data_IF_512961240075
#
_entry.id   IF_512961240075
#
_cell.length_a   1.000
_cell.length_b   1.000
_cell.length_c   1.000
_cell.angle_alpha   90.00
_cell.angle_beta   90.00
_cell.angle_gamma   90.00
#
_symmetry.space_group_name_H-M   'P 1'
#
loop_
_entity.id
_entity.type
_entity.pdbx_description
1 polymer ?
#
# COMPACT_ATOMS: atom_id res chain seq x y z
N UNK A 1 -44.86 -6.13 54.18
CA UNK A 1 -44.98 -7.67 54.95
C UNK A 1 -43.82 -8.18 55.07
N UNK A 2 -43.00 -8.25 55.59
CA UNK A 2 -42.47 -9.79 55.78
C UNK A 2 -42.72 -10.36 56.62
N UNK A 3 -42.11 -11.51 57.20
CA UNK A 3 -41.29 -12.51 57.64
C UNK A 3 -40.62 -13.33 57.47
N UNK A 4 -38.81 -13.62 56.90
CA UNK A 4 -37.74 -13.47 57.79
C UNK A 4 -37.63 -15.45 57.61
N UNK A 5 -35.84 -15.38 57.73
CA UNK A 5 -35.23 -16.42 58.97
C UNK A 5 -34.31 -17.47 57.08
N UNK A 6 -33.30 -17.24 57.26
CA UNK A 6 -31.88 -17.70 58.19
C UNK A 6 -31.52 -19.15 57.90
N UNK A 7 -30.24 -18.93 57.73
CA UNK A 7 -29.10 -19.03 58.15
C UNK A 7 -27.66 -19.64 57.30
N UNK A 8 -26.72 -18.89 57.02
CA UNK A 8 -25.25 -19.09 58.61
C UNK A 8 -24.67 -20.50 57.75
N UNK A 9 -23.35 -20.95 57.59
CA UNK A 9 -22.02 -20.51 57.70
C UNK A 9 -21.04 -20.85 57.16
N UNK A 10 -19.77 -20.09 56.60
CA UNK A 10 -18.12 -20.14 56.70
C UNK A 10 -17.73 -20.69 56.39
N UNK A 11 -15.93 -20.70 55.64
CA UNK A 11 -14.87 -19.94 56.31
C UNK A 11 -14.59 -19.47 55.23
N UNK A 12 -13.62 -17.89 55.71
CA UNK A 12 -12.22 -17.71 54.96
C UNK A 12 -11.03 -19.02 55.10
N UNK A 13 -9.91 -18.57 54.45
CA UNK A 13 -8.72 -18.34 55.33
C UNK A 13 -7.73 -17.75 54.01
N UNK A 14 -7.59 -16.63 54.71
CA UNK A 14 -6.15 -15.70 53.80
C UNK A 14 -4.87 -16.03 54.64
N UNK A 15 -3.69 -16.40 53.86
CA UNK A 15 -2.68 -15.60 54.40
C UNK A 15 -1.37 -15.92 53.55
N UNK A 16 -0.81 -14.25 53.21
CA UNK A 16 0.84 -14.17 53.74
C UNK A 16 1.91 -14.94 52.15
N UNK A 17 2.22 -13.91 51.57
CA UNK A 17 4.27 -13.53 51.35
C UNK A 17 4.97 -13.63 52.66
N UNK A 18 6.03 -13.40 52.85
CA UNK A 18 7.28 -12.85 51.23
C UNK A 18 8.26 -13.81 51.77
N UNK A 19 9.53 -12.56 50.39
CA UNK A 19 10.68 -12.85 50.50
C UNK A 19 11.48 -13.51 49.47
N UNK A 20 12.53 -13.16 48.83
CA UNK A 20 14.05 -13.30 48.15
C UNK A 20 15.13 -13.72 48.44
N UNK A 21 16.04 -14.29 47.15
CA UNK A 21 16.56 -13.56 46.42
C UNK A 21 17.81 -14.46 45.53
N UNK A 22 18.45 -14.20 44.67
CA UNK A 22 19.95 -13.95 44.55
C UNK A 22 20.03 -15.56 43.14
N UNK A 23 20.60 -14.79 41.84
CA UNK A 23 21.61 -15.07 40.84
C UNK A 23 21.74 -16.55 40.89
N UNK A 24 21.57 -16.43 39.45
CA UNK A 24 23.15 -16.86 38.41
C UNK A 24 22.56 -17.21 36.79
N UNK A 25 23.20 -16.32 36.39
CA UNK A 25 24.00 -16.20 34.89
C UNK A 25 23.95 -17.61 33.77
N UNK A 26 24.30 -17.22 32.58
CA UNK A 26 24.45 -17.16 31.17
C UNK A 26 24.04 -16.91 29.73
N UNK A 27 24.09 -15.64 29.08
CA UNK A 27 25.14 -14.87 28.51
C UNK A 27 25.96 -15.75 27.17
N UNK A 28 25.38 -15.48 26.22
CA UNK A 28 25.75 -15.52 24.62
C UNK A 28 25.45 -14.98 23.48
N UNK A 29 25.67 -13.88 23.61
CA UNK A 29 26.47 -13.18 23.13
C UNK A 29 26.49 -12.90 21.08
N UNK A 30 26.44 -11.57 20.71
CA UNK A 30 26.48 -10.75 19.78
C UNK A 30 27.99 -11.01 19.07
N UNK A 31 28.24 -11.33 17.68
CA UNK A 31 29.58 -10.81 16.90
C UNK A 31 29.86 -10.87 15.44
N UNK A 32 29.70 -10.07 14.60
CA UNK A 32 30.35 -9.08 14.40
C UNK A 32 30.85 -10.03 12.63
N UNK A 33 30.54 -9.02 11.60
CA UNK A 33 31.60 -9.22 10.38
C UNK A 33 33.08 -9.61 10.63
N UNK A 34 33.42 -10.28 9.35
CA UNK A 34 35.39 -10.11 9.00
C UNK A 34 34.86 -11.07 7.65
N UNK A 35 35.44 -9.98 6.43
CA UNK A 35 35.69 -9.86 5.18
C UNK A 35 37.68 -10.85 5.24
N UNK A 36 37.47 -11.88 4.10
CA UNK A 36 39.20 -12.24 3.89
C UNK A 36 38.61 -12.96 3.01
N UNK A 37 39.47 -11.82 1.58
CA UNK A 37 39.83 -12.57 -0.04
C UNK A 37 41.08 -13.60 0.24
N UNK A 38 40.96 -15.14 -0.57
CA UNK A 38 41.52 -15.58 -1.28
C UNK A 38 41.43 -16.17 -2.43
N UNK A 39 42.45 -15.44 -3.27
CA UNK A 39 42.31 -15.99 -4.53
C UNK A 39 43.25 -17.51 -5.11
N UNK A 40 42.97 -18.36 -5.91
CA UNK A 40 43.47 -19.59 -6.07
C UNK A 40 43.14 -19.81 -7.35
N UNK A 41 43.94 -19.61 -8.51
CA UNK A 41 44.03 -20.20 -9.63
C UNK A 41 44.67 -21.67 -10.17
N UNK A 42 44.09 -22.67 -10.43
CA UNK A 42 44.60 -23.03 -11.80
C UNK A 42 43.88 -24.26 -12.35
N UNK A 43 44.15 -24.58 -13.85
CA UNK A 43 43.34 -24.54 -15.21
C UNK A 43 43.29 -26.08 -14.97
N UNK A 44 42.39 -26.68 -15.63
CA UNK A 44 42.49 -27.35 -16.95
C UNK A 44 41.21 -28.61 -16.98
N UNK A 45 40.94 -28.44 -18.45
CA UNK A 45 40.38 -29.35 -18.89
C UNK A 45 39.13 -29.96 -19.48
N UNK A 46 38.29 -29.42 -20.74
CA UNK A 46 38.27 -30.09 -21.78
C UNK A 46 37.10 -29.85 -22.50
N UNK A 47 37.28 -29.34 -23.10
CA UNK A 47 36.58 -29.20 -25.05
C UNK A 47 36.77 -30.46 -25.65
N UNK A 48 35.46 -30.29 -26.31
CA UNK A 48 35.04 -31.14 -27.42
C UNK A 48 34.45 -30.69 -28.57
N UNK A 49 35.24 -30.43 -29.62
CA UNK A 49 35.06 -30.60 -30.96
C UNK A 49 34.62 -31.73 -31.91
N UNK A 50 33.48 -31.81 -32.95
CA UNK A 50 33.54 -32.94 -33.47
C UNK A 50 32.99 -31.99 -34.84
N UNK A 51 33.79 -32.56 -35.76
CA UNK A 51 33.20 -31.80 -37.71
C UNK A 51 32.94 -33.14 -38.13
N UNK A 52 31.60 -33.16 -38.93
CA UNK A 52 30.77 -33.86 -40.14
C UNK A 52 31.21 -35.24 -40.15
N UNK A 53 30.88 -35.88 -41.56
CA UNK A 53 29.54 -35.51 -42.43
C UNK A 53 28.48 -36.58 -42.60
N UNK A 54 27.62 -36.69 -43.48
CA UNK A 54 26.14 -37.10 -43.71
C UNK A 54 25.33 -37.59 -43.04
N UNK A 55 23.72 -37.54 -43.73
CA UNK A 55 22.44 -37.38 -43.70
C UNK A 55 21.51 -38.70 -43.86
N UNK A 56 20.07 -38.36 -42.89
CA UNK A 56 18.94 -38.87 -43.22
C UNK A 56 18.14 -38.26 -42.96
N UNK A 57 17.01 -38.11 -43.84
CA UNK A 57 16.14 -37.21 -43.66
C UNK A 57 14.78 -37.76 -42.39
N UNK A 58 14.13 -37.16 -41.03
CA UNK A 58 13.25 -37.26 -40.63
C UNK A 58 12.40 -36.10 -39.88
N UNK A 59 11.26 -35.60 -40.62
CA UNK A 59 10.62 -34.72 -39.95
C UNK A 59 9.99 -34.22 -38.65
N UNK A 60 10.22 -33.10 -37.90
CA UNK A 60 9.59 -32.59 -37.19
C UNK A 60 9.56 -30.90 -36.97
N UNK A 61 8.22 -30.33 -37.27
CA UNK A 61 8.12 -28.56 -37.55
C UNK A 61 8.28 -28.24 -36.19
N UNK A 62 9.99 -27.52 -36.54
CA UNK A 62 10.25 -26.23 -34.82
C UNK A 62 10.86 -25.97 -34.69
N UNK A 63 11.99 -25.90 -35.99
CA UNK A 63 13.16 -24.85 -36.12
C UNK A 63 13.35 -23.98 -37.21
N UNK A 64 13.24 -22.74 -37.31
CA UNK A 64 13.26 -21.76 -38.23
C UNK A 64 14.92 -21.54 -38.46
N UNK A 65 15.54 -22.43 -39.09
CA UNK A 65 16.96 -22.38 -39.64
C UNK A 65 16.93 -20.66 -40.77
N UNK A 66 17.44 -19.86 -39.59
CA UNK A 66 17.25 -18.55 -40.40
C UNK A 66 18.65 -18.87 -41.67
N UNK A 67 17.81 -19.01 -42.43
CA UNK A 67 18.25 -19.49 -44.08
C UNK A 67 19.03 -17.70 -44.73
N UNK A 68 20.88 -18.16 -44.59
CA UNK A 68 21.91 -17.44 -45.14
C UNK A 68 21.63 -16.08 -45.78
N UNK A 69 20.52 -15.68 -46.57
CA UNK A 69 20.19 -14.65 -47.35
C UNK A 69 18.89 -14.06 -47.09
N UNK A 70 18.63 -13.93 -45.56
CA UNK A 70 17.78 -12.56 -45.34
C UNK A 70 18.71 -11.08 -45.57
N UNK A 71 18.59 -10.44 -46.42
CA UNK A 71 18.72 -8.61 -46.47
C UNK A 71 18.61 -8.48 -45.16
N UNK A 72 19.83 -7.93 -44.28
CA UNK A 72 20.07 -7.26 -43.33
C UNK A 72 18.87 -6.13 -42.99
N UNK A 73 18.14 -5.68 -43.73
CA UNK A 73 16.79 -4.71 -43.44
C UNK A 73 15.82 -5.42 -43.70
N UNK A 74 15.58 -6.73 -44.02
CA UNK A 74 13.84 -7.48 -43.95
C UNK A 74 14.34 -8.12 -42.47
N UNK A 75 15.31 -8.70 -41.97
CA UNK A 75 15.48 -8.62 -40.50
C UNK A 75 15.11 -7.67 -39.61
N UNK A 76 15.62 -6.51 -40.02
CA UNK A 76 15.54 -5.60 -39.26
C UNK A 76 14.19 -4.85 -39.17
N UNK A 77 13.82 -5.02 -40.60
CA UNK A 77 12.03 -5.13 -40.69
C UNK A 77 11.08 -5.23 -39.82
N UNK A 78 11.46 -7.13 -39.93
CA UNK A 78 11.09 -7.80 -38.73
C UNK A 78 11.41 -7.49 -37.32
N UNK A 79 12.12 -7.05 -36.93
CA UNK A 79 12.63 -6.53 -35.22
C UNK A 79 11.77 -4.83 -35.40
N UNK A 80 11.54 -4.26 -36.63
CA UNK A 80 10.81 -3.26 -36.63
C UNK A 80 9.25 -3.20 -36.22
N UNK A 81 8.57 -4.42 -36.86
CA UNK A 81 7.34 -4.55 -36.62
C UNK A 81 7.38 -5.24 -35.36
N UNK A 82 7.77 -5.74 -34.54
CA UNK A 82 7.49 -6.42 -33.87
C UNK A 82 7.82 -4.99 -32.58
N UNK A 83 6.63 -4.90 -32.37
CA UNK A 83 6.62 -3.50 -31.54
C UNK A 83 6.79 -3.15 -30.30
N UNK A 84 8.36 -2.66 -30.10
CA UNK A 84 8.86 -2.29 -28.93
C UNK A 84 8.78 -0.68 -29.25
N UNK A 85 7.80 -0.02 -29.05
CA UNK A 85 7.65 1.24 -28.27
C UNK A 85 8.40 1.58 -27.30
N UNK A 86 9.39 1.87 -27.36
CA UNK A 86 10.72 2.24 -26.35
C UNK A 86 9.92 3.30 -25.72
N UNK A 87 8.93 2.97 -24.66
CA UNK A 87 8.41 3.98 -23.00
C UNK A 87 9.96 4.55 -23.38
N UNK A 88 10.13 6.06 -22.86
CA UNK A 88 10.90 7.06 -22.73
C UNK A 88 10.69 6.74 -20.87
N UNK A 89 11.59 7.07 -20.47
CA UNK A 89 12.10 7.13 -18.70
C UNK A 89 10.86 7.54 -18.56
N UNK A 90 10.49 8.75 -19.02
CA UNK A 90 9.75 9.90 -18.81
C UNK A 90 8.70 9.48 -18.57
N UNK A 91 8.63 9.08 -19.63
CA UNK A 91 6.24 8.28 -20.21
C UNK A 91 6.62 7.12 -19.10
N UNK A 92 7.06 6.55 -19.12
CA UNK A 92 7.46 5.00 -17.46
C UNK A 92 7.44 5.34 -16.10
N UNK A 93 8.30 6.46 -15.91
CA UNK A 93 7.58 7.15 -14.43
C UNK A 93 6.32 8.11 -14.60
N UNK A 94 5.59 8.46 -15.54
CA UNK A 94 4.66 8.69 -15.75
C UNK A 94 3.17 7.53 -15.57
N UNK A 95 3.41 6.83 -15.99
CA UNK A 95 3.18 5.59 -16.33
C UNK A 95 2.98 4.85 -14.28
N UNK A 96 4.25 4.63 -14.32
CA UNK A 96 4.39 3.70 -12.96
C UNK A 96 5.02 4.90 -11.80
N UNK A 97 4.18 4.99 -10.94
CA UNK A 97 4.54 5.65 -9.68
C UNK A 97 6.51 5.47 -8.85
N UNK A 98 7.08 4.95 -9.89
CA UNK A 98 8.52 4.09 -9.51
C UNK A 98 9.27 4.74 -10.39
N UNK A 99 10.72 5.42 -9.65
CA UNK A 99 11.86 5.25 -10.83
C UNK A 99 11.77 3.60 -11.88
N UNK A 100 12.81 3.52 -12.98
CA UNK A 100 12.79 2.34 -13.59
C UNK A 100 13.54 1.37 -12.34
N UNK A 101 12.47 0.17 -11.83
CA UNK A 101 14.14 -0.60 -11.41
C UNK A 101 14.06 -1.99 -12.42
N UNK A 102 15.57 -2.33 -12.09
CA UNK A 102 15.63 -3.25 -13.01
C UNK A 102 15.26 -4.35 -13.34
N UNK A 103 13.97 -4.91 -13.15
CA UNK A 103 13.09 -6.37 -13.00
C UNK A 103 14.02 -7.23 -14.00
N UNK A 104 13.92 -8.67 -13.73
CA UNK A 104 14.96 -9.54 -14.65
C UNK A 104 13.48 -9.62 -15.43
N UNK A 105 13.90 -9.47 -16.76
CA UNK A 105 12.23 -10.06 -17.83
C UNK A 105 11.52 -8.57 -18.39
N UNK A 106 11.23 -8.73 -19.80
CA UNK A 106 9.84 -8.06 -20.35
C UNK A 106 8.77 -7.59 -19.52
N UNK A 107 8.33 -7.35 -18.07
CA UNK A 107 7.07 -8.17 -17.63
C UNK A 107 6.42 -6.66 -18.02
N UNK A 108 6.53 -5.68 -18.44
CA UNK A 108 5.97 -4.37 -18.24
C UNK A 108 5.24 -4.30 -19.44
N UNK A 109 6.03 -5.31 -20.12
CA UNK A 109 5.81 -5.52 -22.01
C UNK A 109 4.78 -6.73 -21.96
N UNK A 110 4.43 -7.21 -20.84
CA UNK A 110 3.94 -8.67 -20.61
C UNK A 110 2.71 -7.91 -20.32
N UNK A 111 2.27 -7.53 -18.97
CA UNK A 111 1.32 -7.47 -18.05
C UNK A 111 0.82 -5.62 -18.77
N UNK A 112 -0.34 -5.48 -18.29
CA UNK A 112 -0.71 -4.13 -17.84
C UNK A 112 -0.22 -3.26 -16.81
N UNK A 113 -0.66 -1.89 -16.67
CA UNK A 113 -0.17 -1.31 -15.74
C UNK A 113 -1.40 -1.47 -14.80
N UNK A 114 -1.51 -1.79 -13.37
CA UNK A 114 -1.88 -2.01 -12.34
C UNK A 114 -2.24 -1.17 -11.70
N UNK A 115 -1.48 0.11 -11.51
CA UNK A 115 -1.33 1.22 -11.06
C UNK A 115 -3.16 2.39 -10.65
N UNK A 116 -3.66 2.36 -12.20
CA UNK A 116 -4.81 2.87 -12.09
C UNK A 116 -6.05 1.96 -12.02
N UNK A 117 -6.29 1.13 -11.67
CA UNK A 117 -7.16 -0.26 -10.86
C UNK A 117 -7.22 0.23 -8.91
N UNK A 118 -5.66 0.62 -8.91
CA UNK A 118 -5.69 1.01 -7.46
C UNK A 118 -6.16 2.00 -6.84
N UNK A 119 -5.72 3.06 -8.07
CA UNK A 119 -6.34 4.32 -7.69
C UNK A 119 -7.78 4.76 -7.91
N UNK A 120 -8.69 4.27 -8.82
CA UNK A 120 -10.05 4.38 -8.86
C UNK A 120 -10.35 3.89 -7.43
N UNK A 121 -9.97 2.77 -7.15
CA UNK A 121 -10.17 1.83 -5.43
C UNK A 121 -10.31 2.61 -4.33
N UNK A 122 -9.12 3.56 -4.69
CA UNK A 122 -8.49 4.77 -3.51
C UNK A 122 -9.51 6.05 -4.23
N UNK A 123 -10.34 6.46 -5.01
CA UNK A 123 -10.73 7.27 -5.25
C UNK A 123 -12.51 7.27 -4.82
N UNK A 124 -12.92 5.80 -5.29
CA UNK A 124 -14.30 5.60 -5.48
C UNK A 124 -14.58 5.22 -3.59
N UNK A 125 -13.97 4.72 -2.93
CA UNK A 125 -14.25 4.72 -1.61
C UNK A 125 -13.61 6.02 -1.23
N UNK A 126 -12.52 6.96 -1.28
CA UNK A 126 -12.14 7.66 -0.11
C UNK A 126 -13.28 9.46 -0.65
N UNK A 127 -13.53 9.42 -1.84
CA UNK A 127 -13.73 10.70 -2.43
C UNK A 127 -15.61 11.28 -1.75
N UNK A 128 -16.33 9.88 -1.62
CA UNK A 128 -17.65 9.65 -1.45
C UNK A 128 -17.62 10.05 -0.02
N UNK A 129 -16.44 9.54 0.99
CA UNK A 129 -16.29 9.33 2.75
C UNK A 129 -16.10 10.88 2.69
N UNK A 130 -15.23 11.42 1.81
CA UNK A 130 -14.83 12.89 2.74
C UNK A 130 -15.93 14.07 2.03
N UNK A 131 -16.98 13.68 1.39
CA UNK A 131 -18.02 14.77 1.20
C UNK A 131 -19.13 14.46 2.03
N UNK A 132 -19.20 12.85 2.57
CA UNK A 132 -19.84 12.53 3.94
C UNK A 132 -19.60 13.18 4.99
N UNK A 133 -17.78 12.98 5.19
CA UNK A 133 -17.31 13.57 6.42
C UNK A 133 -17.97 15.12 6.14
N UNK A 134 -17.51 16.01 5.47
CA UNK A 134 -17.88 17.18 5.24
C UNK A 134 -19.61 17.66 5.67
N UNK A 135 -20.29 16.82 5.61
CA UNK A 135 -21.71 16.66 5.56
C UNK A 135 -22.69 16.80 4.38
N UNK A 136 -22.14 17.42 3.47
CA UNK A 136 -22.61 17.86 2.03
C UNK A 136 -24.11 17.00 2.27
N UNK A 137 -24.82 18.05 1.02
CA UNK A 137 -26.71 17.84 1.46
C UNK A 137 -27.19 16.77 2.62
N UNK A 138 -26.41 17.00 3.93
CA UNK A 138 -26.89 16.69 4.80
C UNK A 138 -26.61 15.13 5.58
N UNK A 139 -25.06 14.12 4.91
CA UNK A 139 -24.64 13.24 4.93
C UNK A 139 -24.07 13.01 5.94
N UNK A 140 -23.98 12.04 6.66
CA UNK A 140 -23.22 11.61 7.93
C UNK A 140 -23.28 10.23 8.21
N UNK A 141 -23.32 9.54 9.59
CA UNK A 141 -23.38 8.39 9.69
C UNK A 141 -22.29 7.54 9.60
N UNK A 142 -21.10 8.42 9.84
CA UNK A 142 -19.49 7.69 9.70
C UNK A 142 -19.31 7.02 7.94
N UNK A 143 -19.87 7.56 7.26
CA UNK A 143 -20.12 6.96 5.37
C UNK A 143 -20.65 5.89 5.76
N UNK A 144 -21.10 5.25 6.85
CA UNK A 144 -22.63 3.58 6.52
C UNK A 144 -23.26 3.53 5.26
N UNK A 145 -23.12 4.33 4.76
CA UNK A 145 -23.77 4.22 3.18
C UNK A 145 -22.87 4.09 2.48
N UNK A 146 -21.59 3.71 2.78
CA UNK A 146 -20.30 3.85 1.43
C UNK A 146 -19.97 2.18 1.96
N UNK A 147 -19.95 1.22 3.26
CA UNK A 147 -19.75 0.29 3.14
C UNK A 147 -19.85 -0.81 1.88
N UNK A 148 -20.29 -0.40 0.94
CA UNK A 148 -20.38 -1.30 -0.12
C UNK A 148 -19.13 -1.07 -0.75
N UNK A 149 -19.05 0.14 -1.13
CA UNK A 149 -17.91 0.85 -1.54
C UNK A 149 -16.22 0.57 -1.17
N UNK A 150 -16.64 0.43 0.10
CA UNK A 150 -15.26 0.27 1.08
C UNK A 150 -14.68 -1.29 0.89
N UNK A 151 -15.88 -2.23 0.96
CA UNK A 151 -15.36 -3.56 0.21
C UNK A 151 -14.48 -3.51 -1.09
N UNK A 152 -15.60 -3.13 -1.90
CA UNK A 152 -15.67 -3.41 -3.27
C UNK A 152 -14.21 -2.69 -4.19
N UNK A 153 -14.39 -1.33 -3.31
CA UNK A 153 -13.01 -0.33 -4.39
C UNK A 153 -12.17 -0.22 -2.96
N UNK A 154 -12.25 0.67 -2.56
CA UNK A 154 -11.09 0.17 -1.45
C UNK A 154 -10.74 -0.59 -0.83
N UNK A 155 -11.25 -1.67 -0.98
CA UNK A 155 -10.68 -3.15 -0.31
C UNK A 155 -10.52 -3.86 -1.94
N UNK A 156 -11.17 -4.19 -2.66
CA UNK A 156 -10.93 -5.49 -3.55
C UNK A 156 -10.02 -5.50 -4.28
N UNK A 157 -10.50 -3.50 -5.28
CA UNK A 157 -9.24 -2.48 -5.96
C UNK A 157 -8.25 -2.68 -5.93
N UNK A 158 -7.76 -1.71 -4.89
CA UNK A 158 -6.71 -1.60 -4.11
C UNK A 158 -5.65 -2.63 -3.95
N UNK A 159 -6.31 -4.27 -3.49
CA UNK A 159 -5.54 -5.76 -3.80
C UNK A 159 -5.20 -6.08 -4.44
N UNK A 160 -6.11 -5.87 -6.01
CA UNK A 160 -5.88 -6.33 -6.90
C UNK A 160 -4.50 -5.49 -7.62
N UNK A 161 -5.33 -4.33 -7.73
CA UNK A 161 -3.85 -3.41 -8.35
C UNK A 161 -2.33 -3.77 -7.11
N UNK A 162 -2.44 -3.53 -6.16
CA UNK A 162 -1.43 -3.61 -5.18
C UNK A 162 -0.21 -5.11 -5.46
N UNK A 163 -1.22 -5.85 -5.70
CA UNK A 163 -0.84 -7.50 -6.27
C UNK A 163 -0.24 -7.19 -7.47
N UNK A 164 -0.57 -6.62 -8.43
CA UNK A 164 -0.27 -6.28 -9.98
C UNK A 164 1.26 -5.77 -9.88
N UNK A 165 1.37 -4.39 -8.71
CA UNK A 165 2.71 -3.73 -8.70
C UNK A 165 3.57 -4.64 -7.97
N UNK A 166 3.04 -5.82 -7.16
CA UNK A 166 4.00 -6.57 -6.68
C UNK A 166 4.91 -7.17 -7.86
N UNK A 167 4.00 -7.75 -8.44
CA UNK A 167 4.48 -8.73 -10.19
C UNK A 167 5.27 -7.59 -10.63
N UNK A 168 5.21 -6.74 -11.21
CA UNK A 168 6.25 -5.85 -11.75
C UNK A 168 7.06 -5.66 -11.38
N UNK A 169 7.38 -5.88 -9.81
CA UNK A 169 8.27 -5.16 -9.43
C UNK A 169 8.58 -4.00 -8.89
N UNK A 170 7.30 -3.34 -8.37
CA UNK A 170 7.06 -2.28 -7.76
C UNK A 170 6.86 -2.24 -5.93
N UNK A 171 8.06 -2.66 -5.46
CA UNK A 171 7.49 -2.52 -4.00
C UNK A 171 6.58 -1.55 -3.23
N UNK A 172 7.06 -0.37 -3.38
CA UNK A 172 6.49 0.87 -2.97
C UNK A 172 5.54 1.06 -3.19
N UNK A 173 4.53 0.94 -4.23
CA UNK A 173 3.37 0.98 -4.56
C UNK A 173 2.40 0.10 -4.06
N UNK A 174 2.55 -1.30 -4.34
CA UNK A 174 2.35 -2.57 -3.41
C UNK A 174 2.06 -2.93 -1.95
N UNK A 175 2.85 -1.94 -1.84
CA UNK A 175 2.86 -1.80 0.02
C UNK A 175 1.41 -0.86 0.36
N UNK A 176 1.71 0.20 -0.79
CA UNK A 176 0.67 1.23 -0.17
C UNK A 176 -0.80 0.73 -0.71
N UNK A 177 -0.97 0.39 -2.22
CA UNK A 177 -2.36 -0.07 -2.15
C UNK A 177 -2.83 -1.14 -1.08
N UNK A 178 -1.96 -2.40 -1.38
CA UNK A 178 -2.55 -3.60 -0.18
C UNK A 178 -2.48 -2.35 1.41
N UNK A 179 -1.94 -1.99 1.97
CA UNK A 179 -2.09 -1.66 3.03
C UNK A 179 -3.55 -0.29 3.36
N UNK A 180 -3.79 0.34 2.17
CA UNK A 180 -4.89 0.59 2.63
C UNK A 180 -5.72 -0.04 1.95
N UNK A 181 -6.32 -1.21 1.10
CA UNK A 181 -7.05 -2.01 0.37
C UNK A 181 -6.96 -2.64 1.87
N UNK A 182 -6.31 -3.30 3.06
CA UNK A 182 -6.65 -3.37 4.17
C UNK A 182 -7.28 -2.98 4.79
N UNK A 183 -6.92 -1.42 5.18
CA UNK A 183 -7.79 -0.40 5.85
C UNK A 183 -9.65 -0.26 5.02
N UNK A 184 -9.56 -0.25 4.15
CA UNK A 184 -10.90 -0.27 3.73
C UNK A 184 -11.51 -1.17 3.73
N UNK A 185 -10.98 -2.42 4.12
CA UNK A 185 -11.87 -3.82 3.86
C UNK A 185 -12.18 -3.91 5.94
N UNK A 186 -11.23 -3.58 6.46
CA UNK A 186 -11.59 -3.24 7.95
C UNK A 186 -12.55 -2.33 8.47
N UNK A 187 -12.30 -1.25 7.76
CA UNK A 187 -13.17 -0.20 8.33
C UNK A 187 -14.94 -0.57 7.58
N UNK A 188 -14.85 -1.13 6.39
CA UNK A 188 -16.05 -1.73 6.22
C UNK A 188 -16.94 -3.11 6.96
N UNK A 189 -15.65 -3.64 7.37
CA UNK A 189 -16.38 -4.74 8.62
C UNK A 189 -16.41 -4.31 9.50
N UNK A 190 -16.07 -2.96 10.14
CA UNK A 190 -16.21 -2.44 11.47
C UNK A 190 -17.99 -1.77 11.58
N UNK A 191 -17.85 -0.96 10.22
CA UNK A 191 -19.17 -0.23 10.26
C UNK A 191 -20.40 -1.46 10.09
N UNK A 192 -19.76 -2.46 9.29
CA UNK A 192 -21.04 -3.83 8.65
C UNK A 192 -21.87 -4.11 10.00
N UNK A 193 -23.15 -4.07 10.16
CA UNK A 193 -23.56 -4.44 11.55
C UNK A 193 -23.66 -5.81 11.41
N UNK A 194 -23.46 -6.83 10.40
CA UNK A 194 -23.45 -8.34 10.21
C UNK A 194 -21.98 -8.80 11.52
N UNK A 195 -20.51 -7.92 11.13
CA UNK A 195 -19.52 -8.51 11.87
C UNK A 195 -20.07 -8.29 13.38
N UNK A 196 -20.57 -7.13 14.15
CA UNK A 196 -21.09 -6.80 15.04
C UNK A 196 -20.13 -6.51 15.51
N UNK A 197 -18.73 -5.51 15.49
CA UNK A 197 -17.68 -4.91 15.83
C UNK A 197 -18.29 -4.00 17.11
N UNK A 198 -18.85 -3.25 16.72
CA UNK A 198 -19.76 -2.02 18.09
C UNK A 198 -20.05 -2.78 19.07
N UNK A 199 -20.76 -3.67 18.49
CA UNK A 199 -22.01 -4.43 19.36
C UNK A 199 -21.02 -4.93 21.05
N UNK A 200 -20.16 -5.16 20.93
CA UNK A 200 -19.86 -5.80 22.46
C UNK A 200 -19.29 -4.54 23.37
N UNK A 201 -19.66 -2.86 22.46
CA UNK A 201 -19.48 -2.14 23.45
C UNK A 201 -20.94 -1.32 24.00
N UNK A 202 -22.16 -1.97 23.32
CA UNK A 202 -23.09 -1.72 23.71
C UNK A 202 -23.39 -1.49 25.31
N UNK A 203 -23.82 -0.69 25.83
CA UNK A 203 -24.38 -0.77 27.35
C UNK A 203 -26.01 -1.32 27.72
N UNK A 204 -26.06 -2.14 28.43
CA UNK A 204 -27.07 -3.34 28.71
C UNK A 204 -28.57 -2.41 28.98
N UNK A 205 -27.77 -1.55 29.83
CA UNK A 205 -29.05 -0.45 30.75
C UNK A 205 -29.69 0.18 29.73
N UNK A 206 -29.40 0.49 28.52
CA UNK A 206 -30.05 2.00 27.68
C UNK A 206 -30.15 0.91 26.40
N UNK A 207 -31.88 0.83 26.42
CA UNK A 207 -32.26 0.55 25.31
C UNK A 207 -32.12 1.42 24.18
N UNK A 208 -31.45 0.49 22.88
CA UNK A 208 -31.33 1.01 21.80
C UNK A 208 -29.89 1.62 21.63
N UNK A 209 -29.14 1.58 22.76
CA UNK A 209 -27.65 1.35 22.62
C UNK A 209 -26.84 0.34 21.58
N UNK A 210 -26.43 0.88 20.46
CA UNK A 210 -25.45 0.49 19.62
C UNK A 210 -24.12 0.05 19.60
N UNK A 211 -23.68 0.66 20.79
CA UNK A 211 -22.17 0.96 21.42
C UNK A 211 -21.28 1.95 20.57
N UNK A 212 -22.02 2.25 19.26
CA UNK A 212 -21.07 3.19 18.37
C UNK A 212 -21.07 4.60 19.05
N UNK A 213 -21.64 4.66 19.94
CA UNK A 213 -21.13 6.19 20.96
C UNK A 213 -20.77 5.89 22.10
N UNK A 214 -20.20 4.48 22.17
CA UNK A 214 -19.40 4.48 23.66
C UNK A 214 -17.49 4.95 23.23
N UNK A 215 -17.52 5.18 24.59
CA UNK A 215 -15.99 5.71 25.09
C UNK A 215 -14.84 4.81 24.43
N UNK A 216 -15.30 3.71 24.57
CA UNK A 216 -14.19 2.56 24.44
C UNK A 216 -14.04 2.50 22.67
N UNK A 217 -15.14 2.49 22.10
CA UNK A 217 -15.49 2.06 20.54
C UNK A 217 -14.44 3.49 19.94
N UNK A 218 -14.56 4.73 20.63
CA UNK A 218 -14.27 5.88 19.84
C UNK A 218 -12.50 6.31 20.48
N UNK A 219 -12.73 5.76 21.26
CA UNK A 219 -10.91 5.62 21.71
C UNK A 219 -10.23 4.67 20.52
N UNK A 220 -10.69 3.48 20.82
CA UNK A 220 -10.44 2.44 19.65
C UNK A 220 -10.16 2.59 18.11
N UNK A 221 -10.63 2.98 17.77
CA UNK A 221 -10.95 3.68 16.37
C UNK A 221 -9.74 5.03 16.05
N UNK A 222 -9.63 5.78 17.08
CA UNK A 222 -8.93 7.01 17.28
C UNK A 222 -7.93 6.43 16.86
N UNK A 223 -7.27 5.15 17.97
CA UNK A 223 -5.73 4.59 17.92
C UNK A 223 -5.29 4.26 16.34
N UNK A 224 -6.74 3.79 15.80
CA UNK A 224 -6.29 3.03 14.71
C UNK A 224 -5.87 4.18 13.54
N UNK A 225 -6.85 5.80 13.54
CA UNK A 225 -6.51 6.51 12.95
C UNK A 225 -4.77 7.32 13.17
N UNK A 226 -4.78 6.77 13.97
CA UNK A 226 -2.71 7.00 14.70
C UNK A 226 -2.23 6.69 14.14
N UNK A 227 -2.66 5.35 13.63
CA UNK A 227 -1.53 4.41 13.09
C UNK A 227 -1.54 4.89 11.73
N UNK A 228 -2.61 4.97 11.06
CA UNK A 228 -2.66 5.23 9.65
C UNK A 228 -2.44 6.24 9.22
N UNK A 229 -2.01 7.45 10.28
CA UNK A 229 -1.18 9.06 9.85
C UNK A 229 0.36 8.30 10.07
N UNK A 230 0.52 7.64 11.29
CA UNK A 230 1.99 7.38 11.02
C UNK A 230 2.91 6.58 10.32
N UNK A 231 1.74 5.53 9.26
CA UNK A 231 1.89 5.11 8.19
C UNK A 231 2.08 5.99 6.82
N UNK A 232 1.11 6.58 6.99
CA UNK A 232 1.20 8.26 5.80
C UNK A 232 2.39 8.31 5.92
N UNK A 233 2.76 9.34 6.92
CA UNK A 233 4.09 9.76 7.36
C UNK A 233 5.20 8.88 6.73
N UNK A 234 5.58 8.19 7.05
CA UNK A 234 6.23 6.68 6.42
C UNK A 234 6.45 7.16 4.93
N UNK A 235 5.19 7.09 4.36
CA UNK A 235 4.60 6.74 2.96
C UNK A 235 5.08 8.29 1.94
N UNK A 236 4.34 9.60 2.93
CA UNK A 236 5.00 10.83 2.62
C UNK A 236 6.45 10.86 2.30
N UNK A 237 7.32 10.72 3.32
CA UNK A 237 8.91 10.32 3.70
C UNK A 237 9.66 9.71 1.84
N UNK A 238 8.86 8.72 1.84
CA UNK A 238 8.89 7.76 1.02
C UNK A 238 8.81 8.30 -0.28
N UNK A 239 7.62 8.68 -0.49
CA UNK A 239 6.99 9.03 -1.84
C UNK A 239 7.82 10.95 -2.52
N UNK A 240 8.62 11.43 -1.50
CA UNK A 240 10.08 12.47 -1.75
C UNK A 240 10.66 12.03 -3.16
N UNK A 241 10.74 11.21 -3.58
CA UNK A 241 11.57 10.72 -5.16
C UNK A 241 10.48 9.77 -6.01
N UNK A 242 9.34 10.22 -5.92
CA UNK A 242 8.69 9.27 -6.96
C UNK A 242 8.07 10.89 -7.46
N UNK A 243 7.01 11.34 -7.09
CA UNK A 243 6.21 12.25 -8.14
C UNK A 243 5.62 13.34 -7.13
N UNK A 244 5.38 14.33 -7.46
CA UNK A 244 4.97 15.63 -6.46
C UNK A 244 3.67 15.19 -6.14
N UNK A 245 2.82 14.66 -7.44
CA UNK A 245 1.54 14.33 -7.05
C UNK A 245 0.92 13.29 -6.26
N UNK A 246 2.05 12.46 -6.01
CA UNK A 246 1.52 11.59 -5.44
C UNK A 246 1.77 11.95 -3.89
N UNK A 247 3.11 12.39 -3.75
CA UNK A 247 3.89 12.97 -2.55
C UNK A 247 2.65 14.19 -1.87
N UNK A 248 1.50 14.44 -2.35
CA UNK A 248 1.01 15.93 -2.03
C UNK A 248 -0.52 14.89 -1.42
N UNK A 249 -0.96 13.45 -2.09
CA UNK A 249 -1.83 12.90 -1.74
C UNK A 249 -1.05 12.79 -0.32
N UNK A 250 -0.23 11.98 0.28
CA UNK A 250 0.25 11.85 1.29
C UNK A 250 0.85 12.53 2.40
N UNK A 251 1.00 13.86 1.65
CA UNK A 251 0.91 14.88 2.49
C UNK A 251 0.22 15.93 3.06
N UNK A 252 -1.68 15.50 2.32
CA UNK A 252 -2.90 16.02 2.56
C UNK A 252 -3.43 14.87 3.12
N UNK A 253 -3.07 13.65 3.45
CA UNK A 253 -3.73 12.26 3.92
C UNK A 253 -2.87 12.78 5.74
N UNK A 254 -1.60 12.65 5.81
CA UNK A 254 -1.36 13.12 7.21
C UNK A 254 -2.07 13.84 7.92
N UNK A 255 -2.31 15.20 7.57
CA UNK A 255 -3.33 15.72 8.26
C UNK A 255 -4.73 15.19 8.36
N UNK A 256 -5.39 14.90 7.53
CA UNK A 256 -6.51 13.90 7.45
C UNK A 256 -6.26 13.04 8.51
N UNK A 257 -6.04 12.40 8.66
CA UNK A 257 -5.82 10.78 9.52
C UNK A 257 -5.60 11.60 11.23
N UNK A 258 -4.90 12.65 11.32
CA UNK A 258 -4.47 13.48 12.49
C UNK A 258 -5.67 13.88 12.74
N UNK A 259 -6.73 14.50 12.01
CA UNK A 259 -7.94 15.23 12.27
C UNK A 259 -9.09 14.25 12.72
N UNK A 260 -9.43 13.48 11.62
CA UNK A 260 -10.00 11.99 12.23
C UNK A 260 -10.03 11.25 13.44
N UNK A 261 -8.37 11.28 13.96
CA UNK A 261 -8.18 10.62 15.09
C UNK A 261 -8.87 11.53 16.32
N UNK A 262 -8.13 13.06 16.25
CA UNK A 262 -9.09 14.19 17.11
C UNK A 262 -10.39 13.91 17.03
N UNK A 263 -10.93 13.88 16.25
CA UNK A 263 -12.50 13.76 15.95
C UNK A 263 -13.28 12.93 16.83
N UNK A 264 -12.74 11.32 16.87
CA UNK A 264 -13.26 9.98 17.49
C UNK A 264 -12.55 10.36 19.43
N UNK A 265 -11.84 10.67 19.61
CA UNK A 265 -10.97 11.05 20.89
C UNK A 265 -12.25 12.32 21.65
N UNK A 266 -12.16 13.73 20.62
CA UNK A 266 -13.27 14.16 21.38
C UNK A 266 -14.87 13.57 21.30
N UNK A 267 -15.42 12.89 20.07
CA UNK A 267 -16.39 12.38 20.49
C UNK A 267 -16.35 11.27 21.74
N UNK A 268 -15.16 10.74 22.03
CA UNK A 268 -15.35 9.60 23.18
C UNK A 268 -15.30 10.87 24.86
N UNK A 269 -14.44 11.94 24.35
CA UNK A 269 -14.63 12.66 25.47
C UNK A 269 -15.90 13.52 25.46
N UNK A 270 -17.52 13.11 24.65
CA UNK A 270 -18.78 14.48 25.16
C UNK A 270 -18.61 15.33 24.65
N UNK A 271 -17.33 15.42 23.83
CA UNK A 271 -17.64 17.45 22.63
C UNK A 271 -17.78 16.93 21.43
N UNK A 272 -19.06 16.87 21.17
CA UNK A 272 -19.70 16.09 19.70
C UNK A 272 -19.67 17.28 18.93
N UNK A 273 -19.74 18.93 19.25
CA UNK A 273 -19.70 19.80 18.63
C UNK A 273 -18.27 19.67 17.60
N UNK A 274 -17.06 19.73 19.35
CA UNK A 274 -14.92 19.67 18.30
C UNK A 274 -15.36 18.54 17.32
N UNK A 275 -15.79 17.33 17.77
CA UNK A 275 -15.69 15.96 17.06
C UNK A 275 -15.79 16.46 15.88
N UNK A 276 -16.91 16.80 15.55
CA UNK A 276 -17.52 17.42 14.13
C UNK A 276 -16.85 18.13 12.77
N UNK A 277 -16.61 19.54 14.03
CA UNK A 277 -15.41 20.04 13.51
C UNK A 277 -14.31 19.41 12.61
N UNK A 278 -13.59 18.65 13.52
CA UNK A 278 -12.66 17.86 13.32
C UNK A 278 -12.71 17.08 12.49
N UNK A 279 -13.55 16.15 12.40
CA UNK A 279 -14.49 15.22 10.94
C UNK A 279 -14.11 16.21 9.57
N UNK A 280 -14.64 17.22 9.50
CA UNK A 280 -15.42 17.98 8.46
C UNK A 280 -13.77 18.67 7.79
N UNK A 281 -12.71 19.04 9.26
CA UNK A 281 -11.62 19.24 8.87
C UNK A 281 -10.70 17.96 7.85
N UNK A 282 -10.88 16.98 8.67
CA UNK A 282 -10.18 15.58 8.46
C UNK A 282 -10.75 15.31 6.62
N UNK A 283 -12.12 15.41 6.43
CA UNK A 283 -12.77 14.94 5.15
C UNK A 283 -12.22 15.98 4.24
N UNK A 284 -12.17 17.45 4.62
CA UNK A 284 -11.66 18.57 3.83
C UNK A 284 -10.17 18.45 3.19
N UNK A 285 -9.05 17.56 4.01
CA UNK A 285 -8.07 16.94 3.53
C UNK A 285 -8.27 15.56 2.38
N UNK A 286 -8.49 14.82 3.02
CA UNK A 286 -9.51 13.47 2.37
C UNK A 286 -9.78 14.00 1.03
N UNK A 287 -10.66 14.99 0.80
CA UNK A 287 -11.54 15.23 -0.50
C UNK A 287 -9.92 16.30 -1.38
N UNK A 288 -9.10 16.56 -0.36
CA UNK A 288 -8.09 17.27 -1.71
C UNK A 288 -6.98 16.34 -1.98
N UNK A 289 -6.72 15.35 -1.24
CA UNK A 289 -6.24 13.89 -1.26
C UNK A 289 -6.52 13.14 -2.47
N UNK A 290 -7.78 13.11 -2.79
CA UNK A 290 -8.89 12.87 -3.69
C UNK A 290 -8.45 13.20 -4.96
N UNK A 291 -8.57 15.15 -5.15
CA UNK A 291 -8.36 15.84 -6.36
C UNK A 291 -6.80 15.22 -6.95
N UNK A 292 -6.07 15.32 -5.97
CA UNK A 292 -4.55 14.60 -6.95
C UNK A 292 -4.70 13.39 -7.36
N UNK A 293 -5.52 12.32 -6.60
CA UNK A 293 -5.57 10.95 -7.42
C UNK A 293 -6.53 10.86 -8.98
N UNK A 294 -7.35 11.46 -8.47
CA UNK A 294 -8.24 11.81 -9.97
C UNK A 294 -7.12 12.56 -11.18
N UNK A 295 -6.77 13.70 -10.70
CA UNK A 295 -5.39 14.19 -11.35
C UNK A 295 -4.11 12.95 -12.11
N UNK A 296 -4.16 11.98 -11.23
CA UNK A 296 -3.09 10.91 -11.37
C UNK A 296 -3.37 9.72 -12.26
N UNK A 297 -5.08 9.64 -11.78
CA UNK A 297 -6.18 8.48 -12.44
C UNK A 297 -6.34 9.02 -13.92
N UNK A 298 -6.58 10.25 -14.11
CA UNK A 298 -6.61 11.03 -15.27
C UNK A 298 -4.99 11.10 -16.24
N UNK A 299 -4.17 11.41 -15.70
CA UNK A 299 -2.84 11.21 -16.43
C UNK A 299 -2.05 10.04 -16.89
N UNK A 300 -2.16 8.65 -16.07
CA UNK A 300 -2.49 7.33 -16.21
C UNK A 300 -3.26 6.83 -17.38
N UNK A 301 -4.08 7.26 -17.67
CA UNK A 301 -5.72 6.71 -18.15
C UNK A 301 -5.37 7.28 -19.69
N UNK A 302 -5.40 8.83 -20.06
CA UNK A 302 -4.88 9.13 -21.34
C UNK A 302 -3.39 8.71 -22.03
N UNK A 303 -2.54 8.65 -21.13
CA UNK A 303 -1.62 7.99 -21.61
C UNK A 303 -1.30 6.86 -21.75
N UNK A 304 -2.36 5.60 -21.13
CA UNK A 304 -2.90 4.10 -21.97
C UNK A 304 -3.73 4.35 -23.16
N UNK A 305 -3.77 5.33 -23.27
CA UNK A 305 -5.21 5.47 -24.71
C UNK A 305 -4.15 5.95 -26.26
N UNK A 306 -2.51 6.31 -25.50
CA UNK A 306 -2.21 7.68 -26.55
C UNK A 306 -2.66 8.92 -27.16
N UNK A 307 -3.22 9.69 -26.12
CA UNK A 307 -4.16 10.78 -25.86
C UNK A 307 -3.20 11.47 -26.63
N UNK A 308 -3.34 12.44 -27.57
CA UNK A 308 -2.31 13.31 -28.12
C UNK A 308 -1.97 14.37 -26.98
N UNK A 309 -2.15 14.43 -25.64
CA UNK A 309 -1.49 15.67 -24.75
C UNK A 309 -1.30 14.81 -23.36
N UNK A 310 -0.33 15.02 -23.00
CA UNK A 310 0.10 14.28 -21.09
C UNK A 310 0.29 15.25 -20.56
N UNK A 311 -0.74 14.80 -19.30
CA UNK A 311 -0.46 15.80 -18.38
C UNK A 311 0.72 15.89 -17.38
N UNK A 312 1.12 16.76 -16.88
CA UNK A 312 2.54 16.93 -16.18
C UNK A 312 2.33 16.40 -14.35
N UNK A 313 2.46 15.22 -13.78
CA UNK A 313 2.99 14.81 -12.84
C UNK A 313 3.94 15.05 -11.99
N UNK A 314 5.01 15.81 -12.80
CA UNK A 314 5.96 16.30 -11.78
C UNK A 314 7.30 15.21 -11.25
N UNK A 315 7.92 14.78 -12.03
CA UNK A 315 9.31 13.41 -11.52
C UNK A 315 10.26 14.51 -10.26
N UNK A 316 9.93 14.10 -8.67
CA UNK A 316 11.18 14.58 -8.06
C UNK A 316 12.20 13.62 -7.76
N UNK A 317 12.52 13.17 -8.50
CA UNK A 317 13.67 12.07 -8.72
C UNK A 317 14.90 12.42 -8.87
N UNK A 318 14.55 13.48 -10.21
CA UNK A 318 16.22 14.56 -10.31
C UNK A 318 16.23 15.69 -8.81
N UNK A 319 15.16 15.98 -7.90
CA UNK A 319 15.23 16.76 -7.08
C UNK A 319 16.12 16.10 -5.66
N UNK A 320 15.97 14.93 -5.30
CA UNK A 320 16.33 14.12 -4.30
C UNK A 320 16.90 13.13 -5.21
N UNK A 321 18.38 12.98 -5.59
CA UNK A 321 19.61 12.12 -5.89
C UNK A 321 19.55 10.37 -5.29
N UNK A 322 19.47 9.73 -5.77
CA UNK A 322 19.53 8.21 -5.67
C UNK A 322 20.72 8.08 -4.42
N UNK A 323 20.88 7.23 -3.62
CA UNK A 323 22.05 6.46 -2.64
C UNK A 323 22.83 6.03 -3.66
N UNK A 324 22.31 5.20 -5.09
CA UNK A 324 23.38 5.02 -5.84
C UNK A 324 23.83 5.79 -6.66
N UNK A 325 23.40 7.34 -7.05
CA UNK A 325 23.56 8.08 -7.90
C UNK A 325 24.53 8.85 -6.74
N UNK A 326 24.27 9.07 -5.27
CA UNK A 326 25.46 9.88 -4.56
C UNK A 326 26.53 8.74 -4.41
N UNK A 327 26.58 7.27 -4.31
CA UNK A 327 27.98 6.79 -4.25
C UNK A 327 28.80 6.97 -5.32
N UNK A 328 28.10 6.76 -6.42
CA UNK A 328 28.54 7.13 -7.98
C UNK A 328 29.72 8.39 -8.30
N UNK A 329 29.11 9.44 -7.18
CA UNK A 329 29.65 10.45 -7.34
C UNK A 329 31.06 10.90 -6.51
N UNK A 330 30.83 10.20 -5.56
CA UNK A 330 31.55 9.84 -4.27
C UNK A 330 32.99 8.97 -4.81
N UNK A 331 32.57 7.82 -5.76
CA UNK A 331 34.13 7.34 -6.30
C UNK A 331 34.81 7.81 -7.93
N UNK A 332 34.28 9.14 -8.20
CA UNK A 332 34.70 9.61 -9.26
C UNK A 332 35.81 11.16 -8.56
N UNK A 333 35.81 11.79 -7.60
CA UNK A 333 36.17 12.41 -6.68
C UNK A 333 37.47 12.06 -6.30
#
# INVERSE_FOLDING_TARGET
MDPDHQQKYSSNDAHLSPTRDVETLSAGSTARNESTARTMDVNHGLEKDFSQPNGYSNSFPGHLNLDASVDSNTALHHIRTAGSISISPELFEKLYLSPPNKVKGELRKTFGNPTPVAIIGFLLSLFPLSMTLMGWRGAGGSGAANIGWYYFCGGLLMVLGGIGEWILGNTFPFVVFCSFGGFWLGFGATLQPFYNAYGAYANPSVQGSTGLESVGFNAGIGYFQIAMGMMCLVFLICSIRTNLVFFMIFFTLVPAFGFLAGSYFQAANGRASLAKKLAEAGGAFAFVACLFGWYIFAAIMLASVDFPFNLPIVDLSSVVKGASQKRKVDHVE
#
